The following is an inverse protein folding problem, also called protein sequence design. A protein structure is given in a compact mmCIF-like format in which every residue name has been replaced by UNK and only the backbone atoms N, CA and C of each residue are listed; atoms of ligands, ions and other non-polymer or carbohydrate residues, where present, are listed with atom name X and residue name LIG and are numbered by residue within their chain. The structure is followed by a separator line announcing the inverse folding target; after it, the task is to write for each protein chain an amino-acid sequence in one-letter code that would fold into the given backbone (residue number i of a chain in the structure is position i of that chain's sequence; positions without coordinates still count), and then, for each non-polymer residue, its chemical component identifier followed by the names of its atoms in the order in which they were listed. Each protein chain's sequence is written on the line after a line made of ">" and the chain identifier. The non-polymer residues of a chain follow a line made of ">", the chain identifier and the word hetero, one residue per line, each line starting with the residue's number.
data_IF_617045285680
#
_entry.id   IF_617045285680
#
_cell.length_a   1.000
_cell.length_b   1.000
_cell.length_c   1.000
_cell.angle_alpha   90.00
_cell.angle_beta   90.00
_cell.angle_gamma   90.00
#
_symmetry.space_group_name_H-M   'P 1'
#
loop_
_entity.id
_entity.type
_entity.pdbx_description
1 polymer ?
#
# COMPACT_ATOMS: atom_id res chain seq x y z
N UNK A 1 -20.51 -23.23 11.35
CA UNK A 1 -19.17 -22.57 11.40
C UNK A 1 -18.97 -22.39 12.51
N UNK A 2 -17.46 -22.39 12.66
CA UNK A 2 -16.33 -22.45 14.38
C UNK A 2 -16.81 -20.96 14.18
N UNK A 3 -17.21 -20.98 15.49
CA UNK A 3 -16.76 -19.22 15.81
C UNK A 3 -15.70 -18.37 16.08
N UNK A 4 -15.93 -17.38 15.41
CA UNK A 4 -14.73 -16.56 15.19
C UNK A 4 -14.01 -16.24 16.49
N UNK A 5 -12.60 -16.69 17.27
CA UNK A 5 -11.84 -16.90 18.17
C UNK A 5 -12.28 -14.89 18.42
N UNK A 6 -12.56 -14.77 19.86
CA UNK A 6 -12.78 -14.00 20.25
C UNK A 6 -11.74 -13.63 21.44
N UNK A 7 -10.85 -12.68 21.73
CA UNK A 7 -10.22 -12.73 23.25
C UNK A 7 -10.98 -12.35 24.20
N UNK A 8 -12.15 -12.21 23.92
CA UNK A 8 -12.94 -12.15 25.23
C UNK A 8 -12.94 -10.77 26.15
N UNK A 9 -12.24 -9.71 25.52
CA UNK A 9 -11.69 -8.05 26.18
C UNK A 9 -12.49 -6.83 26.04
N UNK A 10 -12.90 -6.55 26.96
CA UNK A 10 -13.42 -5.19 26.76
C UNK A 10 -11.96 -4.29 26.52
N UNK A 11 -11.53 -4.09 25.47
CA UNK A 11 -10.52 -3.42 25.27
C UNK A 11 -10.38 -2.79 23.63
N UNK A 12 -10.47 -1.95 23.39
CA UNK A 12 -10.73 -1.61 22.26
C UNK A 12 -9.54 -2.46 21.16
N UNK A 13 -8.33 -2.25 21.09
CA UNK A 13 -7.27 -2.95 20.23
C UNK A 13 -7.75 -4.56 20.17
N UNK A 14 -8.00 -5.42 21.85
CA UNK A 14 -8.45 -6.69 21.56
C UNK A 14 -9.61 -6.73 20.85
N UNK A 15 -10.84 -6.11 20.58
CA UNK A 15 -11.86 -6.04 19.75
C UNK A 15 -11.30 -5.61 18.12
N UNK A 16 -10.53 -4.61 17.93
CA UNK A 16 -9.86 -4.67 16.95
C UNK A 16 -9.12 -5.95 16.29
N UNK A 17 -7.99 -6.41 17.42
CA UNK A 17 -7.56 -7.79 16.85
C UNK A 17 -8.71 -8.80 16.63
N UNK A 18 -9.53 -9.19 17.08
CA UNK A 18 -10.73 -9.61 17.12
C UNK A 18 -11.05 -10.18 15.01
N UNK A 19 -11.05 -8.45 14.34
CA UNK A 19 -11.45 -8.39 13.20
C UNK A 19 -10.50 -8.41 12.51
N UNK A 20 -9.14 -8.01 12.40
CA UNK A 20 -7.42 -7.40 11.76
C UNK A 20 -6.09 -8.57 12.62
N UNK A 21 -6.38 -9.07 13.22
CA UNK A 21 -5.27 -9.89 14.18
C UNK A 21 -4.85 -11.14 13.36
N UNK A 22 -5.76 -11.48 12.62
CA UNK A 22 -5.13 -12.39 11.36
C UNK A 22 -4.09 -12.17 10.33
N UNK A 23 -3.46 -13.10 10.48
CA UNK A 23 -1.69 -13.01 9.57
C UNK A 23 -2.38 -12.40 8.31
N UNK A 24 -3.28 -12.68 7.51
CA UNK A 24 -3.56 -12.16 6.07
C UNK A 24 -4.38 -10.85 5.37
N UNK A 25 -5.20 -10.78 6.94
CA UNK A 25 -6.34 -9.53 7.00
C UNK A 25 -5.75 -8.17 6.67
N UNK A 26 -4.73 -7.58 7.39
CA UNK A 26 -3.94 -6.17 6.93
C UNK A 26 -2.97 -6.90 5.58
N UNK A 27 -2.33 -7.22 5.51
CA UNK A 27 -2.12 -7.42 3.56
C UNK A 27 -2.76 -7.46 2.37
N UNK A 28 -3.89 -8.27 3.03
CA UNK A 28 -4.86 -7.87 1.69
C UNK A 28 -5.19 -6.60 1.86
N UNK A 29 -5.70 -5.82 3.18
CA UNK A 29 -6.10 -4.17 2.81
C UNK A 29 -4.56 -3.50 2.22
N UNK A 30 -3.56 -4.06 2.58
CA UNK A 30 -2.33 -3.14 1.74
C UNK A 30 -2.62 -3.64 0.45
N UNK A 31 -3.30 -4.18 0.35
CA UNK A 31 -3.19 -4.92 -1.84
C UNK A 31 -4.34 -3.69 -2.20
N UNK A 32 -5.23 -4.10 -1.27
CA UNK A 32 -6.88 -3.22 -1.93
C UNK A 32 -6.58 -1.34 -1.44
N UNK A 33 -5.60 -1.10 -0.97
CA UNK A 33 -5.19 0.79 -0.89
C UNK A 33 -5.28 0.78 -2.12
N UNK A 34 -4.57 0.43 -2.75
CA UNK A 34 -4.54 0.45 -4.26
C UNK A 34 -5.44 1.00 -5.32
N UNK A 35 -6.97 0.20 -4.20
CA UNK A 35 -8.01 0.33 -5.09
C UNK A 35 -8.33 -1.20 -5.73
N UNK A 36 -9.47 -1.15 -6.42
CA UNK A 36 -10.81 -2.41 -6.97
C UNK A 36 -9.38 -3.46 -7.69
N UNK A 37 -9.65 -4.83 -6.82
CA UNK A 37 -8.53 -5.64 -7.42
C UNK A 37 -9.25 -6.94 -7.61
N UNK A 38 -8.65 -7.99 -8.32
CA UNK A 38 -9.68 -9.41 -8.89
C UNK A 38 -8.91 -10.28 -7.86
N UNK A 39 -9.88 -11.36 -7.66
CA UNK A 39 -9.11 -12.13 -6.99
C UNK A 39 -7.60 -12.79 -7.60
N UNK A 40 -7.30 -13.01 -8.52
CA UNK A 40 -6.22 -13.65 -9.22
C UNK A 40 -4.78 -12.58 -8.73
N UNK A 41 -5.31 -11.12 -8.85
CA UNK A 41 -4.39 -10.48 -9.00
C UNK A 41 -3.99 -9.88 -7.18
N UNK A 42 -4.82 -10.09 -6.65
CA UNK A 42 -4.62 -10.32 -5.10
C UNK A 42 -3.35 -11.40 -4.81
N UNK A 43 -4.15 -12.47 -5.23
CA UNK A 43 -3.56 -13.53 -5.19
C UNK A 43 -2.03 -13.55 -5.80
N UNK A 44 -1.90 -13.32 -6.74
CA UNK A 44 -0.71 -12.80 -7.15
C UNK A 44 0.56 -12.07 -6.40
N UNK A 45 -0.13 -11.16 -5.70
CA UNK A 45 0.51 -10.31 -5.01
C UNK A 45 0.79 -10.31 -3.65
N UNK A 46 0.12 -11.51 -2.63
CA UNK A 46 0.11 -11.87 -1.77
C UNK A 46 0.72 -13.22 -1.93
N UNK A 47 2.22 -13.73 -1.89
CA UNK A 47 3.06 -14.56 -2.42
C UNK A 47 2.86 -15.50 -0.93
N UNK A 48 2.48 -16.41 -0.84
CA UNK A 48 2.64 -17.66 0.29
C UNK A 48 1.24 -17.98 1.04
N UNK A 49 0.01 -16.96 0.41
CA UNK A 49 -1.20 -17.04 1.02
C UNK A 49 -1.57 -18.79 0.10
N UNK A 50 -2.63 -19.37 0.61
CA UNK A 50 -3.63 -20.55 -0.27
C UNK A 50 -4.34 -19.71 -0.85
N UNK A 51 -5.05 -20.51 -1.89
CA UNK A 51 -6.80 -19.93 -2.05
C UNK A 51 -8.03 -19.95 -1.42
N UNK A 52 -7.79 -21.04 -0.68
CA UNK A 52 -8.90 -21.56 0.50
C UNK A 52 -8.59 -20.41 2.19
N UNK A 53 -7.55 -20.18 2.02
CA UNK A 53 -7.26 -18.84 3.01
C UNK A 53 -7.63 -17.50 2.50
N UNK A 54 -6.97 -17.30 1.18
CA UNK A 54 -7.57 -15.65 0.68
C UNK A 54 -8.94 -16.23 0.52
N UNK A 55 -9.45 -17.06 0.41
CA UNK A 55 -11.12 -16.72 -0.28
C UNK A 55 -11.46 -16.75 0.74
N UNK A 56 -11.19 -17.48 2.28
CA UNK A 56 -12.07 -17.40 3.41
C UNK A 56 -11.37 -16.31 4.02
N UNK A 57 -10.68 -15.27 3.82
CA UNK A 57 -10.63 -14.21 4.58
C UNK A 57 -11.03 -12.83 3.92
N UNK A 58 -11.31 -12.99 2.57
CA UNK A 58 -11.92 -12.33 1.74
C UNK A 58 -13.78 -12.41 2.00
N UNK A 59 -14.30 -13.36 2.26
CA UNK A 59 -15.35 -13.44 2.78
C UNK A 59 -15.76 -13.13 4.31
N UNK A 60 -14.75 -13.27 5.18
CA UNK A 60 -14.73 -12.40 6.68
C UNK A 60 -14.87 -11.14 6.80
N UNK A 61 -13.61 -10.50 5.50
CA UNK A 61 -13.93 -9.03 5.68
C UNK A 61 -14.92 -8.38 4.88
N UNK A 62 -15.75 -9.47 3.93
CA UNK A 62 -16.81 -9.00 3.51
C UNK A 62 -17.98 -8.86 4.46
N UNK A 63 -18.09 -9.90 5.51
CA UNK A 63 -19.19 -10.12 6.97
C UNK A 63 -18.67 -8.88 7.50
N UNK A 64 -17.42 -8.75 7.95
CA UNK A 64 -17.12 -7.73 9.02
C UNK A 64 -16.77 -6.11 8.68
N UNK A 65 -17.50 -5.87 7.27
CA UNK A 65 -17.99 -5.01 6.51
C UNK A 65 -16.12 -3.80 6.22
N UNK A 66 -14.90 -4.93 6.26
CA UNK A 66 -13.79 -3.85 5.70
C UNK A 66 -13.89 -4.32 4.08
N UNK A 67 -14.71 -5.11 3.14
CA UNK A 67 -13.90 -5.00 2.09
C UNK A 67 -15.65 -5.46 1.60
N UNK A 68 -15.98 -5.18 0.35
CA UNK A 68 -17.09 -5.68 -0.56
C UNK A 68 -16.77 -5.95 -2.02
N UNK A 69 -17.29 -7.27 -2.49
CA UNK A 69 -17.58 -7.48 -3.89
C UNK A 69 -17.88 -7.03 -4.93
N UNK A 70 -17.90 -6.33 -5.82
CA UNK A 70 -18.73 -5.65 -6.78
C UNK A 70 -18.32 -6.00 -8.54
N UNK A 71 -18.81 -6.15 -9.63
CA UNK A 71 -19.00 -6.06 -10.77
C UNK A 71 -18.30 -4.57 -11.39
N UNK A 72 -17.29 -4.77 -12.21
CA UNK A 72 -16.75 -3.70 -12.84
C UNK A 72 -17.83 -3.44 -14.28
N UNK A 73 -18.27 -1.93 -14.81
CA UNK A 73 -18.84 -2.61 -15.75
C UNK A 73 -18.00 -2.87 -17.12
N UNK A 74 -18.15 -2.86 -18.38
CA UNK A 74 -17.59 -2.90 -19.29
C UNK A 74 -17.19 -1.75 -20.02
N UNK A 75 -15.66 -1.81 -20.79
CA UNK A 75 -15.22 -2.80 -21.43
C UNK A 75 -14.36 -3.98 -20.41
N UNK A 76 -13.61 -3.76 -19.44
CA UNK A 76 -13.07 -4.26 -18.09
C UNK A 76 -14.30 -5.33 -17.41
N UNK A 77 -15.42 -5.70 -17.87
CA UNK A 77 -16.11 -6.35 -16.68
C UNK A 77 -15.53 -6.96 -15.86
N UNK A 78 -15.32 -7.46 -14.45
CA UNK A 78 -14.63 -8.42 -13.92
C UNK A 78 -15.43 -8.66 -12.48
N UNK A 79 -15.16 -9.22 -11.56
CA UNK A 79 -15.35 -9.10 -10.07
C UNK A 79 -14.26 -9.00 -9.30
N UNK A 80 -14.39 -7.61 -8.56
CA UNK A 80 -13.04 -7.40 -8.10
C UNK A 80 -13.49 -6.96 -6.53
N UNK A 81 -12.61 -7.30 -5.61
CA UNK A 81 -12.75 -6.50 -3.90
C UNK A 81 -12.47 -5.55 -4.27
N UNK A 82 -13.11 -4.40 -2.90
CA UNK A 82 -12.82 -3.03 -3.02
C UNK A 82 -12.34 -2.85 -1.42
N UNK A 83 -11.89 -2.34 -0.58
CA UNK A 83 -12.43 -1.31 0.13
C UNK A 83 -13.05 -0.86 1.09
N UNK A 84 -14.40 -1.08 1.65
CA UNK A 84 -15.12 -0.30 2.16
C UNK A 84 -14.43 1.26 2.66
N UNK A 85 -15.60 1.66 2.85
CA UNK A 85 -15.60 3.45 3.93
C UNK A 85 -14.28 2.64 5.30
N UNK A 86 -14.63 1.67 6.20
CA UNK A 86 -14.37 1.36 6.87
C UNK A 86 -13.11 0.63 6.55
N UNK A 87 -12.89 -0.14 5.94
CA UNK A 87 -11.84 -0.31 5.50
C UNK A 87 -10.45 0.42 5.03
N UNK A 88 -10.97 1.51 4.32
CA UNK A 88 -9.66 2.71 4.32
C UNK A 88 -9.03 3.35 5.32
N UNK A 89 -10.61 3.07 6.47
CA UNK A 89 -9.63 3.71 7.94
C UNK A 89 -8.64 2.96 8.45
N UNK A 90 -8.04 1.97 8.42
CA UNK A 90 -7.31 1.21 8.30
C UNK A 90 -5.53 1.54 7.57
N UNK A 91 -5.86 2.53 6.91
CA UNK A 91 -4.66 2.81 6.18
C UNK A 91 -3.85 3.14 7.78
N UNK A 92 -3.79 4.24 8.38
CA UNK A 92 -2.68 4.94 9.41
C UNK A 92 -2.28 3.70 10.53
N UNK A 93 -3.20 2.55 10.48
CA UNK A 93 -3.17 0.70 10.87
C UNK A 93 -1.75 0.76 10.65
N UNK A 94 -1.80 0.55 9.20
CA UNK A 94 -0.89 -0.17 8.42
C UNK A 94 0.24 0.83 8.35
N UNK A 95 0.24 1.83 8.01
CA UNK A 95 1.22 2.87 7.71
C UNK A 95 2.36 2.78 9.35
N UNK A 96 1.48 2.92 10.34
CA UNK A 96 2.23 2.42 11.92
C UNK A 96 2.81 1.31 11.95
N UNK A 97 1.97 0.26 11.63
CA UNK A 97 2.65 -1.02 11.79
C UNK A 97 3.35 -1.39 10.64
N UNK A 98 3.80 -0.94 9.88
CA UNK A 98 5.10 -1.10 8.53
C UNK A 98 6.16 -0.30 9.17
N UNK A 99 6.21 0.82 9.83
CA UNK A 99 7.22 2.21 10.49
C UNK A 99 7.64 1.10 11.69
N UNK A 100 7.07 0.24 12.15
CA UNK A 100 7.31 -0.31 13.69
C UNK A 100 8.11 -1.46 12.52
N UNK A 101 7.49 -2.32 11.74
CA UNK A 101 8.03 -3.08 11.10
C UNK A 101 9.98 -2.73 10.15
N UNK A 102 9.69 -1.44 9.94
CA UNK A 102 10.89 -1.46 9.29
C UNK A 102 12.31 -1.87 9.76
N UNK A 103 12.57 -2.09 11.61
CA UNK A 103 13.61 -2.21 12.01
C UNK A 103 13.68 -3.79 11.76
N UNK A 104 12.28 -4.78 11.28
CA UNK A 104 12.42 -6.27 11.39
C UNK A 104 12.63 -6.58 9.94
N UNK A 105 12.90 -5.85 8.85
CA UNK A 105 13.27 -6.55 7.40
C UNK A 105 14.79 -6.68 7.25
N UNK A 106 15.78 -6.19 8.06
CA UNK A 106 17.19 -6.97 8.01
C UNK A 106 17.65 -6.74 6.45
N UNK A 107 18.89 -7.45 6.00
CA UNK A 107 19.47 -7.32 4.88
C UNK A 107 18.29 -8.58 4.04
N UNK A 108 17.69 -7.99 2.83
CA UNK A 108 16.57 -9.01 1.83
C UNK A 108 17.57 -9.92 1.48
N UNK A 109 16.98 -11.24 1.71
CA UNK A 109 17.06 -12.36 1.45
C UNK A 109 16.84 -12.70 -0.41
N UNK A 110 17.39 -13.81 -0.68
CA UNK A 110 16.81 -13.93 -2.36
C UNK A 110 15.86 -14.55 -2.45
N UNK A 111 15.08 -15.32 -1.58
CA UNK A 111 13.60 -16.06 -1.55
C UNK A 111 12.43 -14.74 -1.19
N UNK A 112 12.88 -13.77 -0.40
CA UNK A 112 11.84 -12.52 -0.42
C UNK A 112 11.08 -12.01 -1.47
N UNK A 113 9.86 -12.34 -1.69
CA UNK A 113 9.13 -11.41 -2.66
C UNK A 113 9.33 -9.80 -2.49
N UNK A 114 9.39 -9.60 -3.71
CA UNK A 114 9.49 -7.95 -3.72
C UNK A 114 8.07 -7.88 -4.68
N UNK A 115 7.49 -6.54 -4.37
CA UNK A 115 6.62 -5.79 -5.39
C UNK A 115 7.17 -4.33 -5.38
N UNK A 116 7.40 -3.68 -6.00
CA UNK A 116 7.25 -1.94 -6.15
C UNK A 116 6.61 -1.60 -5.42
N UNK A 117 4.89 -1.85 -5.65
CA UNK A 117 4.14 -1.07 -4.94
C UNK A 117 4.08 -0.94 -3.64
N UNK A 118 5.08 -1.95 -3.20
CA UNK A 118 4.47 -1.89 -1.59
C UNK A 118 5.83 -1.16 -0.87
N UNK A 119 7.05 -0.03 -1.83
CA UNK A 119 7.11 0.89 -0.72
C UNK A 119 6.04 2.31 -1.33
N UNK A 120 4.62 1.94 -1.59
CA UNK A 120 4.12 3.27 -1.50
C UNK A 120 3.60 3.97 -0.13
N UNK A 121 3.78 2.71 0.75
CA UNK A 121 2.99 3.04 2.24
C UNK A 121 4.46 4.09 2.56
N UNK A 122 5.85 4.00 2.74
CA UNK A 122 6.84 4.03 3.23
C UNK A 122 6.96 5.80 2.45
N UNK A 123 6.88 5.97 1.27
CA UNK A 123 6.74 6.94 0.41
C UNK A 123 5.84 8.14 0.89
N UNK A 124 4.14 7.33 1.16
CA UNK A 124 3.35 8.38 1.35
C UNK A 124 3.48 8.90 2.82
N UNK A 125 4.25 8.37 3.37
CA UNK A 125 4.53 8.70 5.00
C UNK A 125 5.69 9.67 5.07
N UNK A 126 6.50 9.71 4.20
CA UNK A 126 7.65 10.44 4.09
C UNK A 126 7.28 11.99 2.89
N UNK A 127 6.40 11.79 1.69
CA UNK A 127 6.32 13.03 1.13
C UNK A 127 5.22 13.84 1.84
N UNK A 128 5.45 14.94 1.41
CA UNK A 128 4.53 16.06 1.82
C UNK A 128 4.29 16.92 0.38
N UNK A 129 2.48 17.62 1.08
CA UNK A 129 1.97 18.00 -0.07
C UNK A 129 0.77 17.49 -0.70
N UNK A 130 0.58 17.79 -2.25
CA UNK A 130 -0.39 17.16 -2.47
C UNK A 130 -0.21 17.08 -4.00
N UNK A 131 -0.76 15.66 -4.85
CA UNK A 131 -0.93 15.67 -6.14
C UNK A 131 -0.24 14.20 -6.22
N UNK A 132 -0.39 13.85 -7.60
CA UNK A 132 0.20 12.56 -8.41
C UNK A 132 1.55 12.37 -8.81
N UNK A 133 2.17 11.16 -8.10
CA UNK A 133 3.63 11.14 -8.26
C UNK A 133 3.18 9.72 -8.81
N UNK A 134 4.05 9.72 -9.80
CA UNK A 134 4.66 8.81 -10.34
C UNK A 134 6.20 8.25 -10.01
N UNK A 135 6.24 6.75 -9.93
CA UNK A 135 7.26 6.28 -8.98
C UNK A 135 8.01 5.12 -9.78
N UNK A 136 9.32 5.45 -9.73
CA UNK A 136 9.56 4.73 -11.13
C UNK A 136 10.83 3.51 -10.42
N UNK A 137 10.96 2.38 -10.18
CA UNK A 137 11.75 1.36 -9.13
C UNK A 137 11.90 0.36 -10.09
N UNK A 138 13.17 -0.23 -10.38
CA UNK A 138 13.78 -1.32 -11.26
C UNK A 138 12.61 -2.50 -11.15
N UNK A 139 12.14 -2.59 -10.07
CA UNK A 139 11.19 -3.92 -9.97
C UNK A 139 9.70 -3.10 -11.02
N UNK A 140 9.60 -2.22 -11.01
CA UNK A 140 8.29 -1.71 -12.16
C UNK A 140 7.78 -0.30 -11.43
N UNK A 141 6.45 0.03 -12.17
CA UNK A 141 6.09 1.07 -11.72
C UNK A 141 5.12 1.25 -10.81
N UNK A 142 4.50 2.42 -10.24
CA UNK A 142 3.45 2.60 -9.51
C UNK A 142 3.04 4.30 -9.20
N UNK A 143 2.07 4.41 -8.82
CA UNK A 143 1.84 5.79 -8.36
C UNK A 143 1.23 6.09 -6.90
N UNK A 144 1.28 7.22 -6.66
CA UNK A 144 0.85 7.62 -5.67
C UNK A 144 -0.12 9.11 -5.56
N UNK A 145 -1.63 9.02 -4.56
CA UNK A 145 -1.77 10.36 -4.55
C UNK A 145 -1.78 11.08 -3.01
N UNK A 146 -0.71 11.68 -3.42
CA UNK A 146 -0.35 12.42 -1.71
C UNK A 146 -0.94 13.32 -1.45
N UNK A 147 -1.76 13.38 -0.20
CA UNK A 147 -2.60 14.19 0.40
C UNK A 147 -4.43 14.05 0.08
N UNK A 148 -4.33 13.13 -0.80
CA UNK A 148 -5.64 12.36 -0.97
C UNK A 148 -6.44 11.65 -0.04
N UNK A 149 -7.94 12.70 0.50
CA UNK A 149 -8.83 12.03 1.82
C UNK A 149 -9.84 11.49 1.52
N UNK A 150 -9.84 11.10 0.28
CA UNK A 150 -11.00 10.21 -0.28
C UNK A 150 -10.60 9.06 -1.56
N UNK A 151 -10.29 7.98 -1.65
CA UNK A 151 -10.25 6.82 -2.40
C UNK A 151 -9.16 5.88 -2.45
N UNK A 152 -8.32 5.56 -3.59
CA UNK A 152 -7.07 5.03 -3.09
C UNK A 152 -5.76 5.98 -2.79
N UNK A 153 -4.78 5.60 -1.98
CA UNK A 153 -3.69 6.34 -1.73
C UNK A 153 -2.72 6.27 -2.64
N UNK A 154 -2.68 4.88 -3.05
CA UNK A 154 -1.55 4.77 -4.51
C UNK A 154 -2.45 3.78 -5.73
N UNK A 155 -1.32 3.47 -6.76
CA UNK A 155 -2.54 2.64 -8.03
C UNK A 155 -0.92 2.21 -8.24
N UNK A 156 -1.01 0.71 -8.78
CA UNK A 156 -0.56 0.16 -9.77
C UNK A 156 -0.05 0.65 -11.08
N UNK A 157 1.41 0.25 -11.52
CA UNK A 157 1.83 0.90 -13.32
C UNK A 157 1.79 2.23 -12.77
N UNK A 158 2.12 3.32 -14.09
CA UNK A 158 2.32 4.22 -14.58
C UNK A 158 1.08 5.22 -13.94
N UNK A 159 1.28 6.42 -13.93
CA UNK A 159 0.21 7.33 -13.42
C UNK A 159 -1.01 7.57 -14.42
N UNK A 160 -2.44 7.43 -14.18
CA UNK A 160 -3.29 7.15 -15.09
C UNK A 160 -3.63 8.90 -15.98
N UNK A 161 -2.36 9.77 -15.60
CA UNK A 161 -2.93 10.96 -15.80
C UNK A 161 -1.43 11.32 -16.07
N UNK A 162 -1.35 12.46 -16.28
CA UNK A 162 -0.01 13.81 -16.31
C UNK A 162 0.01 13.77 -14.63
N UNK A 163 1.76 13.23 -14.41
CA UNK A 163 1.78 13.86 -12.71
C UNK A 163 2.27 14.86 -12.73
N UNK A 164 2.11 14.93 -11.76
CA UNK A 164 2.80 16.13 -10.86
C UNK A 164 4.52 16.24 -10.86
N UNK A 165 4.77 14.71 -10.21
CA UNK A 165 6.48 14.48 -10.24
C UNK A 165 6.44 13.59 -10.85
N UNK A 166 7.66 13.06 -11.33
CA UNK A 166 8.16 11.51 -11.39
C UNK A 166 9.04 11.40 -10.59
N UNK A 167 9.07 10.13 -9.95
CA UNK A 167 10.48 9.70 -8.97
C UNK A 167 11.21 8.56 -9.20
N UNK A 168 12.23 8.32 -9.78
CA UNK A 168 13.66 7.35 -9.92
C UNK A 168 14.05 7.27 -9.23
N UNK A 169 14.30 5.93 -8.35
CA UNK A 169 14.93 5.70 -7.71
C UNK A 169 15.05 4.22 -7.46
N UNK A 170 16.00 3.39 -6.77
CA UNK A 170 16.33 1.97 -6.16
C UNK A 170 15.68 2.26 -4.73
N UNK A 171 15.39 0.25 -5.03
CA UNK A 171 14.78 -0.06 -3.64
C UNK A 171 15.75 -0.01 -2.13
N UNK A 172 16.67 0.26 -2.25
CA UNK A 172 17.85 0.61 -0.88
C UNK A 172 17.26 2.13 -0.65
N UNK A 173 17.05 2.78 -1.53
CA UNK A 173 16.53 4.34 -1.21
C UNK A 173 15.88 4.63 -0.55
N UNK A 174 14.80 3.66 -1.09
CA UNK A 174 12.68 3.33 -0.78
C UNK A 174 13.42 2.92 0.72
N UNK A 175 14.27 1.75 0.90
CA UNK A 175 14.27 1.37 2.44
C UNK A 175 14.42 2.31 3.71
N UNK A 176 15.76 2.64 2.86
CA UNK A 176 16.32 3.65 3.69
C UNK A 176 15.74 4.60 4.36
N UNK A 177 14.77 5.65 3.21
CA UNK A 177 13.41 6.45 3.16
C UNK A 177 12.34 6.10 4.42
N UNK A 178 11.90 4.50 4.28
CA UNK A 178 11.16 3.88 5.26
C UNK A 178 11.57 4.03 6.60
N UNK A 179 13.13 3.40 6.66
CA UNK A 179 13.57 3.56 7.88
C UNK A 179 13.86 4.88 8.71
N UNK A 180 13.47 6.00 8.20
CA UNK A 180 13.90 7.13 8.60
C UNK A 180 15.70 7.21 8.47
N UNK A 181 16.06 6.68 7.89
CA UNK A 181 17.27 7.10 7.61
C UNK A 181 17.93 8.02 7.05
N UNK A 182 17.22 8.30 5.56
CA UNK A 182 17.40 9.27 4.44
C UNK A 182 16.15 9.60 4.42
N UNK A 183 16.20 11.03 4.42
CA UNK A 183 14.91 11.84 3.85
C UNK A 183 14.74 12.05 2.56
N UNK A 184 13.71 12.47 1.81
CA UNK A 184 13.52 12.56 0.44
C UNK A 184 14.33 13.35 -0.27
N UNK A 185 14.55 14.70 0.47
CA UNK A 185 15.14 15.68 0.24
C UNK A 185 16.44 15.56 0.05
N UNK A 186 17.12 15.02 1.17
CA UNK A 186 18.86 14.44 1.18
C UNK A 186 19.42 13.74 -0.07
N UNK A 187 17.89 12.61 -0.32
CA UNK A 187 18.14 12.03 -1.55
C UNK A 187 18.20 11.88 -2.58
N UNK A 188 17.44 13.49 -2.74
CA UNK A 188 17.09 13.98 -4.09
C UNK A 188 18.67 14.88 -4.53
N UNK A 189 19.05 15.84 -3.50
CA UNK A 189 20.66 16.45 -3.28
C UNK A 189 21.35 15.61 -3.44
N UNK A 190 21.60 14.56 -2.62
CA UNK A 190 22.56 12.95 -2.74
C UNK A 190 22.30 12.73 -4.16
N UNK A 191 21.19 12.63 -5.23
CA UNK A 191 21.06 12.56 -6.76
C UNK A 191 20.68 10.67 -6.73
N UNK A 192 20.32 10.10 -5.65
CA UNK A 192 19.88 9.17 -5.24
C UNK A 192 18.09 8.79 -5.63
N UNK A 193 17.58 9.77 -5.35
CA UNK A 193 16.17 10.19 -6.77
C UNK A 193 16.04 11.03 -7.68
N UNK A 194 15.85 10.56 -8.55
CA UNK A 194 15.61 11.41 -9.83
C UNK A 194 14.26 12.04 -9.86
N UNK A 195 14.02 13.46 -9.86
CA UNK A 195 12.83 13.88 -10.49
C UNK A 195 12.30 14.66 -11.37
N UNK A 196 11.68 14.21 -11.96
CA UNK A 196 11.08 14.90 -13.45
C UNK A 196 9.79 15.46 -12.74
N UNK A 197 9.16 15.99 -14.18
CA UNK A 197 8.26 16.46 -13.85
C UNK A 197 8.16 18.15 -13.91
N UNK A 198 7.14 19.40 -14.07
CA UNK A 198 7.09 20.43 -14.28
C UNK A 198 6.02 21.24 -12.75
N UNK A 199 4.98 20.35 -12.02
CA UNK A 199 4.42 19.96 -11.43
C UNK A 199 5.13 21.09 -9.85
N UNK A 200 4.01 21.52 -9.32
CA UNK A 200 4.37 22.18 -7.86
C UNK A 200 5.18 20.96 -7.14
N UNK A 201 4.76 19.95 -6.91
CA UNK A 201 5.68 18.66 -5.86
C UNK A 201 6.92 18.93 -6.55
N UNK A 202 6.93 18.57 -7.84
CA UNK A 202 8.14 18.52 -8.54
C UNK A 202 9.38 19.42 -7.97
N UNK A 203 8.94 20.70 -8.37
CA UNK A 203 9.41 22.14 -8.09
C UNK A 203 10.09 21.56 -6.98
N UNK A 204 9.08 21.44 -5.90
CA UNK A 204 9.16 21.56 -4.38
C UNK A 204 10.55 20.69 -4.03
N UNK A 205 10.23 19.32 -4.64
CA UNK A 205 11.43 18.38 -4.62
C UNK A 205 12.83 18.55 -4.85
N UNK A 206 12.62 19.54 -6.13
CA UNK A 206 14.51 19.97 -6.37
C UNK A 206 14.83 21.20 -6.07
N UNK A 207 14.10 21.92 -4.96
CA UNK A 207 14.17 22.98 -4.52
C UNK A 207 15.74 22.97 -3.18
N UNK A 208 15.28 21.32 -2.79
CA UNK A 208 16.17 21.12 -1.23
C UNK A 208 17.13 21.01 -1.04
#
# INVERSE_FOLDING_TARGET
>A
MPSRRSYDQYCSAARALDTVGDRWTLLIVRELLAGPRRYTDLHADLPGVSTDVLASRLKDMERDGLATRRRLPPPGAANVYELTRRGRELLPVIQALGAWGEAELGERRPTDALRAHWFALPLLRALEGEGLVEVRLDEGDFHLYVGAEDGPVHGHGRAPGEPDARLSMDVDTCTAIGRGELSVADAVRDGRIEVGGDGTLAKALREV
#
